data_IF_113605361437
#
_entry.id   IF_113605361437
#
_cell.length_a   1.000
_cell.length_b   1.000
_cell.length_c   1.000
_cell.angle_alpha   90.00
_cell.angle_beta   90.00
_cell.angle_gamma   90.00
#
_symmetry.space_group_name_H-M   'P 1'
#
loop_
_entity.id
_entity.type
_entity.pdbx_description
1 polymer ?
#
# COMPACT_ATOMS: atom_id res chain seq x y z
N UNK A 1 -12.52 -14.19 9.74
CA UNK A 1 -12.70 -12.64 9.28
C UNK A 1 -11.41 -13.27 8.25
N UNK A 2 -11.36 -12.19 6.68
CA UNK A 2 -10.72 -12.58 5.79
C UNK A 2 -9.47 -11.87 6.35
N UNK A 3 -8.12 -13.03 5.90
CA UNK A 3 -6.74 -11.87 6.19
C UNK A 3 -6.61 -10.96 5.05
N UNK A 4 -5.94 -9.80 5.67
CA UNK A 4 -5.26 -8.70 5.17
C UNK A 4 -4.34 -9.23 3.55
N UNK A 5 -4.41 -8.76 2.56
CA UNK A 5 -3.93 -9.37 1.11
C UNK A 5 -3.45 -7.89 0.47
N UNK A 6 -2.48 -8.27 -0.50
CA UNK A 6 -2.03 -6.95 -1.29
C UNK A 6 -2.54 -7.92 -2.88
N UNK A 7 -2.97 -6.58 -3.64
CA UNK A 7 -3.31 -7.00 -4.89
C UNK A 7 -2.89 -6.65 -5.89
N UNK A 8 -2.45 -6.86 -7.21
CA UNK A 8 -1.90 -5.79 -7.77
C UNK A 8 -3.06 -5.43 -9.12
N UNK A 9 -2.74 -4.08 -9.08
CA UNK A 9 -4.00 -3.60 -10.17
C UNK A 9 -3.34 -3.42 -11.65
N UNK A 10 -2.40 -3.54 -11.97
CA UNK A 10 -2.00 -3.19 -13.23
C UNK A 10 -2.08 -4.25 -14.19
N UNK A 11 -2.72 -4.18 -15.01
CA UNK A 11 -3.20 -5.44 -16.06
C UNK A 11 -4.76 -5.39 -15.94
N UNK A 12 -5.24 -4.64 -14.80
CA UNK A 12 -7.03 -4.88 -14.38
C UNK A 12 -7.88 -4.67 -15.81
N UNK A 13 -8.66 -5.02 -16.33
CA UNK A 13 -9.74 -4.70 -17.43
C UNK A 13 -10.53 -3.64 -16.76
N UNK A 14 -10.87 -3.37 -15.74
CA UNK A 14 -11.96 -2.22 -14.99
C UNK A 14 -11.25 -1.54 -14.26
N UNK A 15 -10.72 0.08 -14.44
CA UNK A 15 -10.22 0.93 -13.46
C UNK A 15 -10.58 1.83 -12.53
N UNK A 16 -11.00 0.48 -11.52
CA UNK A 16 -12.23 0.71 -10.72
C UNK A 16 -11.66 -0.11 -9.11
N UNK A 17 -11.72 0.19 -8.00
CA UNK A 17 -11.43 -0.80 -7.08
C UNK A 17 -12.59 -1.45 -6.79
N UNK A 18 -12.39 -3.00 -5.98
CA UNK A 18 -13.49 -3.79 -5.68
C UNK A 18 -14.14 -2.83 -4.19
N UNK A 19 -15.34 -3.41 -3.93
CA UNK A 19 -15.99 -2.61 -2.60
C UNK A 19 -15.03 -2.92 -1.82
N UNK A 20 -14.24 -3.78 -1.41
CA UNK A 20 -13.32 -4.50 -0.25
C UNK A 20 -11.95 -3.79 -0.13
N UNK A 21 -11.63 -3.09 -1.75
CA UNK A 21 -10.10 -2.39 -1.98
C UNK A 21 -10.06 -1.39 -1.69
N UNK A 22 -8.67 -1.37 -0.78
CA UNK A 22 -8.00 -0.06 -0.47
C UNK A 22 -7.08 -0.02 -0.83
N UNK A 23 -6.90 1.70 -1.90
CA UNK A 23 -5.78 2.21 -2.74
C UNK A 23 -4.96 2.49 -1.71
N UNK A 24 -3.25 1.95 -2.03
CA UNK A 24 -2.21 2.18 -0.77
C UNK A 24 -1.28 2.96 -1.24
N UNK A 25 -1.52 3.22 -2.77
CA UNK A 25 -0.49 4.04 -3.57
C UNK A 25 -0.47 6.00 -3.31
N UNK A 26 0.32 5.94 -4.42
CA UNK A 26 0.22 7.80 -5.01
C UNK A 26 -0.88 7.84 -5.55
N UNK A 27 -1.37 9.27 -5.80
CA UNK A 27 -1.96 9.85 -6.60
C UNK A 27 -2.20 8.91 -8.14
N UNK A 28 -3.03 8.45 -9.03
CA UNK A 28 -2.79 8.05 -9.99
C UNK A 28 -3.98 8.23 -10.56
N UNK A 29 -3.91 9.10 -11.74
CA UNK A 29 -4.98 9.88 -13.08
C UNK A 29 -4.40 9.19 -14.45
N UNK A 30 -3.56 8.65 -14.69
CA UNK A 30 -3.18 7.67 -15.94
C UNK A 30 -3.96 6.39 -16.32
N UNK A 31 -4.45 6.29 -17.46
CA UNK A 31 -4.51 4.78 -18.14
C UNK A 31 -5.68 4.77 -17.93
N UNK A 32 -6.90 5.89 -17.62
CA UNK A 32 -8.39 5.59 -17.11
C UNK A 32 -8.56 5.24 -15.73
N UNK A 33 -7.38 5.50 -14.61
CA UNK A 33 -7.57 4.94 -13.40
C UNK A 33 -8.00 6.64 -12.78
N UNK A 34 -8.84 7.15 -11.83
CA UNK A 34 -8.84 8.27 -11.17
C UNK A 34 -9.12 7.59 -9.23
N UNK A 35 -7.33 7.61 -8.66
CA UNK A 35 -7.66 7.17 -7.73
C UNK A 35 -6.91 8.49 -7.10
N UNK A 36 -7.41 8.83 -5.98
CA UNK A 36 -6.67 9.78 -4.76
C UNK A 36 -4.96 9.58 -4.42
N UNK A 37 -4.44 10.40 -4.07
CA UNK A 37 -3.27 10.14 -2.98
C UNK A 37 -4.10 9.46 -1.67
N UNK A 38 -3.06 8.20 -1.38
CA UNK A 38 -3.20 7.55 0.13
C UNK A 38 -3.24 7.83 1.36
N UNK A 39 -3.49 7.39 2.31
CA UNK A 39 -2.19 8.32 3.62
C UNK A 39 -1.47 6.88 3.95
N UNK A 40 -1.72 5.91 3.35
CA UNK A 40 -0.52 4.94 3.22
C UNK A 40 0.08 4.49 1.86
N UNK A 41 0.77 6.15 1.40
CA UNK A 41 1.28 5.71 -0.33
C UNK A 41 3.15 5.81 0.76
N UNK A 42 3.34 5.59 -0.30
CA UNK A 42 5.20 5.35 0.36
C UNK A 42 5.62 6.74 -0.83
N UNK A 43 6.17 7.95 0.09
CA UNK A 43 6.54 9.11 -0.32
C UNK A 43 8.08 8.83 -0.98
N UNK A 44 8.50 7.52 -0.68
CA UNK A 44 10.05 7.64 -1.20
C UNK A 44 10.09 6.90 -2.66
N UNK A 45 10.68 7.61 -3.95
CA UNK A 45 9.96 6.93 -4.94
C UNK A 45 11.34 6.07 -5.07
N UNK A 46 10.62 4.83 -5.63
CA UNK A 46 11.35 3.95 -6.25
C UNK A 46 12.63 4.27 -7.18
N UNK A 47 12.11 4.79 -8.44
CA UNK A 47 13.29 5.72 -9.56
C UNK A 47 14.38 6.21 -8.46
N UNK A 48 14.27 6.87 -7.29
CA UNK A 48 15.11 7.54 -6.79
C UNK A 48 15.73 6.62 -5.62
N UNK A 49 15.26 6.30 -5.09
CA UNK A 49 15.78 4.99 -3.66
C UNK A 49 16.33 3.66 -4.46
N UNK A 50 15.94 3.21 -5.77
CA UNK A 50 15.38 1.78 -5.75
C UNK A 50 14.50 0.94 -4.76
N UNK A 51 14.13 -0.31 -4.82
CA UNK A 51 13.07 -1.25 -4.34
C UNK A 51 13.58 -1.22 -3.03
N UNK A 52 14.57 -1.66 -2.72
CA UNK A 52 15.04 -2.21 -1.53
C UNK A 52 15.26 -0.81 -0.19
N UNK A 53 15.77 -0.10 -0.89
CA UNK A 53 15.84 0.72 0.50
C UNK A 53 14.74 1.78 0.02
N UNK A 54 14.00 1.98 -0.66
CA UNK A 54 12.49 2.54 -0.22
C UNK A 54 11.49 1.98 0.35
N UNK A 55 11.74 0.67 0.67
CA UNK A 55 11.01 -0.36 1.34
C UNK A 55 11.62 -0.27 2.82
N UNK A 56 12.94 -0.06 3.42
CA UNK A 56 13.49 0.12 4.07
C UNK A 56 12.91 1.70 4.88
N UNK A 57 13.01 2.68 4.53
CA UNK A 57 13.10 3.89 4.49
C UNK A 57 11.22 4.28 4.91
N UNK A 58 10.38 3.44 4.21
CA UNK A 58 8.83 3.22 4.16
C UNK A 58 8.09 2.58 5.55
N UNK A 59 9.39 1.30 5.69
CA UNK A 59 9.10 0.37 7.25
C UNK A 59 9.36 1.94 8.22
N UNK A 60 10.62 2.16 8.14
CA UNK A 60 11.17 3.32 9.46
C UNK A 60 9.99 4.49 9.43
N UNK A 61 9.74 5.11 8.50
CA UNK A 61 8.39 6.09 8.22
C UNK A 61 7.76 5.70 9.42
N UNK A 62 6.84 4.33 8.97
CA UNK A 62 5.77 4.19 10.02
C UNK A 62 5.98 3.04 11.23
N UNK A 63 6.82 3.07 11.54
CA UNK A 63 7.40 2.80 12.67
C UNK A 63 7.37 3.95 13.49
N UNK A 64 8.10 4.59 13.30
CA UNK A 64 8.54 6.04 13.97
C UNK A 64 7.33 6.91 14.11
N UNK A 65 5.98 6.69 13.28
CA UNK A 65 4.82 7.45 13.34
C UNK A 65 3.88 6.41 14.32
N UNK A 66 3.76 6.97 15.39
CA UNK A 66 2.75 6.06 16.40
C UNK A 66 1.55 6.35 15.82
N UNK A 67 1.23 7.46 15.28
CA UNK A 67 -0.26 7.49 15.04
C UNK A 67 -0.71 6.47 13.66
N UNK A 68 0.32 6.73 12.97
CA UNK A 68 -0.14 5.78 11.33
C UNK A 68 0.07 4.53 11.77
N UNK A 69 1.24 3.98 13.30
CA UNK A 69 0.87 2.45 13.98
C UNK A 69 0.00 2.05 14.37
N UNK A 70 -1.23 3.08 14.92
CA UNK A 70 -2.49 2.51 15.54
C UNK A 70 -3.23 2.68 14.62
N UNK A 71 -3.08 3.38 13.32
CA UNK A 71 -4.16 3.58 11.87
C UNK A 71 -3.89 2.18 11.63
N UNK A 72 -3.42 1.44 11.63
CA UNK A 72 -3.23 -0.26 11.17
C UNK A 72 -4.21 -0.72 10.87
N UNK A 73 -4.95 -0.51 11.93
CA UNK A 73 -5.83 -1.93 12.39
C UNK A 73 -7.09 -1.22 11.64
N UNK A 74 -7.07 -0.23 10.86
CA UNK A 74 -8.01 0.10 9.81
C UNK A 74 -7.72 -0.60 8.54
N UNK A 75 -6.63 -1.03 8.22
CA UNK A 75 -6.48 -2.06 7.36
C UNK A 75 -6.87 -3.77 6.95
N UNK A 76 -7.05 -3.95 8.41
CA UNK A 76 -7.60 -5.26 9.31
C UNK A 76 -8.88 -6.15 8.12
N UNK A 77 -8.71 -6.74 7.70
CA UNK A 77 -9.86 -7.87 6.82
C UNK A 77 -9.68 -7.08 5.22
N UNK A 78 -8.80 -5.75 4.93
CA UNK A 78 -8.84 -5.12 3.79
C UNK A 78 -7.87 -6.07 2.87
N UNK A 79 -8.50 -5.39 1.33
CA UNK A 79 -7.84 -5.99 0.33
C UNK A 79 -6.81 -4.58 0.01
N UNK A 80 -5.17 -4.69 0.12
CA UNK A 80 -4.52 -3.58 -0.26
C UNK A 80 -4.17 -3.38 -1.78
N UNK A 81 -4.68 -2.64 -2.28
CA UNK A 81 -3.99 -2.26 -3.97
C UNK A 81 -3.14 -1.53 -4.47
N UNK A 82 -2.13 -1.75 -4.70
CA UNK A 82 -0.99 -1.45 -5.54
C UNK A 82 -0.34 -2.17 -6.90
N UNK A 83 0.43 -1.22 -7.32
CA UNK A 83 0.91 -1.74 -8.48
C UNK A 83 2.57 -2.07 -8.50
N UNK A 84 2.98 -2.53 -7.19
CA UNK A 84 3.92 -2.99 -7.36
C UNK A 84 3.97 -4.92 -7.18
N UNK A 85 3.14 -5.13 -6.28
CA UNK A 85 2.85 -6.59 -5.86
C UNK A 85 2.41 -7.60 -7.40
N UNK A 86 3.20 -8.45 -7.43
CA UNK A 86 3.68 -9.45 -6.50
C UNK A 86 5.41 -9.38 -6.33
N UNK A 87 6.00 -8.21 -6.70
CA UNK A 87 6.95 -7.61 -6.82
C UNK A 87 7.15 -7.14 -4.89
N UNK A 88 8.01 -7.22 -4.35
CA UNK A 88 8.23 -6.88 -2.48
C UNK A 88 7.71 -4.90 -2.77
N UNK A 89 6.44 -5.17 -2.07
CA UNK A 89 5.41 -4.13 -1.91
C UNK A 89 5.45 -3.57 -0.80
N UNK A 90 5.25 -2.35 -0.47
CA UNK A 90 4.63 -1.22 0.67
C UNK A 90 4.20 -1.88 1.50
N UNK A 91 2.79 -2.41 0.64
CA UNK A 91 1.45 -3.30 1.60
C UNK A 91 1.83 -4.26 2.57
N UNK A 92 2.87 -5.18 2.06
CA UNK A 92 3.80 -6.34 2.70
C UNK A 92 4.60 -5.59 3.74
N UNK A 93 4.92 -4.68 4.35
CA UNK A 93 4.93 -4.16 5.35
C UNK A 93 3.67 -3.78 6.25
N UNK A 94 2.95 -3.33 5.89
CA UNK A 94 1.69 -2.37 6.56
C UNK A 94 1.30 -3.96 7.06
N UNK A 95 0.96 -4.92 6.25
CA UNK A 95 0.57 -6.08 6.64
C UNK A 95 1.24 -6.90 7.98
N UNK A 96 2.48 -6.85 7.67
CA UNK A 96 3.75 -7.24 8.64
C UNK A 96 3.67 -6.60 9.96
N UNK A 97 3.54 -5.09 9.79
CA UNK A 97 4.28 -4.19 11.18
C UNK A 97 2.30 -4.72 11.88
N UNK A 98 1.17 -4.54 11.21
CA UNK A 98 -0.17 -5.06 11.51
C UNK A 98 -0.19 -6.01 12.21
N UNK A 99 0.14 -7.01 12.08
CA UNK A 99 0.53 -8.54 12.44
C UNK A 99 0.96 -8.52 13.90
N UNK A 100 2.31 -7.67 14.22
CA UNK A 100 3.44 -7.33 15.54
C UNK A 100 2.94 -6.69 16.38
N UNK A 101 1.54 -5.86 16.17
CA UNK A 101 0.79 -5.13 17.21
C UNK A 101 0.03 -6.27 17.85
#
# INVERSE_FOLDING_TARGET
MEQTKVVNLAGRPSKTLNPNEVYIGRRQTQGGWDLPDSPWANPYPVKTYGRDECLILYRDMIQRNPEMMKRLEELRGKTLACWCHPQPCHGDILIELMNKQ
#
